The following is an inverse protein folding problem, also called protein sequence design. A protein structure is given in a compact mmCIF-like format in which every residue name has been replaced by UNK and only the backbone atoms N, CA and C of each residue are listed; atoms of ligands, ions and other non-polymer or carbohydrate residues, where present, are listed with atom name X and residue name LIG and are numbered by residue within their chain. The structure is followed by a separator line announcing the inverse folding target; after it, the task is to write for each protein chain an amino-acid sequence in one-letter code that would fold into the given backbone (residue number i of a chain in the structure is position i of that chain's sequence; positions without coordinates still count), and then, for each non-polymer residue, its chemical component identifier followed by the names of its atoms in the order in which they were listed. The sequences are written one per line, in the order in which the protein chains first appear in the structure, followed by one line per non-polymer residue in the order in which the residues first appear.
data_IF_023526273172
#
_entry.id   IF_023526273172
#
_cell.length_a   1.000
_cell.length_b   1.000
_cell.length_c   1.000
_cell.angle_alpha   90.00
_cell.angle_beta   90.00
_cell.angle_gamma   90.00
#
_symmetry.space_group_name_H-M   'P 1'
#
loop_
_entity.id
_entity.type
_entity.pdbx_description
1 polymer ?
#
# COMPACT_ATOMS: atom_id res chain seq x y z
N UNK A 1 -18.43 9.89 36.04
CA UNK A 1 -19.61 9.15 35.25
C UNK A 1 -20.14 11.13 34.17
N UNK A 2 -19.68 10.37 33.07
CA UNK A 2 -20.79 11.47 31.85
C UNK A 2 -21.72 10.90 31.13
N UNK A 3 -22.70 11.06 30.60
CA UNK A 3 -23.55 10.99 29.73
C UNK A 3 -22.93 10.41 28.52
N UNK A 4 -21.99 11.07 27.66
CA UNK A 4 -21.77 11.07 26.32
C UNK A 4 -20.36 11.58 26.76
N UNK A 5 -19.34 10.86 25.22
CA UNK A 5 -17.75 11.74 24.85
C UNK A 5 -17.62 12.89 25.10
N UNK A 6 -19.19 13.33 24.29
CA UNK A 6 -19.04 14.98 23.88
C UNK A 6 -18.38 15.67 25.49
N UNK A 7 -19.43 15.18 26.56
CA UNK A 7 -19.44 15.88 27.74
C UNK A 7 -18.28 15.87 29.11
N UNK A 8 -17.24 14.65 28.46
CA UNK A 8 -16.07 14.38 29.06
C UNK A 8 -15.28 14.95 28.85
N UNK A 9 -15.39 15.18 27.00
CA UNK A 9 -13.74 16.43 26.70
C UNK A 9 -14.20 17.52 26.42
N UNK A 10 -15.42 18.07 27.18
CA UNK A 10 -15.29 19.58 26.90
C UNK A 10 -15.41 19.65 28.41
N UNK A 11 -14.93 18.78 29.54
CA UNK A 11 -14.95 19.28 31.06
C UNK A 11 -13.90 20.36 31.30
N UNK A 12 -14.17 21.02 32.11
CA UNK A 12 -12.84 21.86 32.58
C UNK A 12 -12.54 21.38 33.60
N UNK A 13 -10.75 21.89 33.25
CA UNK A 13 -9.61 20.67 33.88
C UNK A 13 -8.99 19.31 33.92
N UNK A 14 -9.24 18.97 32.36
CA UNK A 14 -8.72 18.00 31.78
C UNK A 14 -7.03 18.51 31.77
N UNK A 15 -5.98 17.87 31.61
CA UNK A 15 -5.32 17.54 32.30
C UNK A 15 -3.52 16.90 31.24
N UNK A 16 -2.86 16.65 30.72
CA UNK A 16 -1.96 16.39 29.74
C UNK A 16 -1.66 14.72 30.58
N UNK A 17 -1.77 13.34 29.79
CA UNK A 17 -1.97 12.19 30.02
C UNK A 17 -3.10 11.75 30.75
N UNK A 18 -4.70 12.45 31.02
CA UNK A 18 -5.71 11.88 31.49
C UNK A 18 -6.31 11.04 30.62
N UNK A 19 -7.35 10.17 31.15
CA UNK A 19 -7.84 9.04 30.85
C UNK A 19 -9.20 9.42 30.61
N UNK A 20 -9.67 9.11 29.45
CA UNK A 20 -11.60 9.13 29.72
C UNK A 20 -11.73 7.64 29.33
N UNK A 21 -12.44 6.92 30.07
CA UNK A 21 -12.93 5.33 29.90
C UNK A 21 -13.95 5.73 29.21
N UNK A 22 -14.72 5.15 27.90
CA UNK A 22 -16.20 4.33 27.68
C UNK A 22 -16.21 2.50 28.25
N UNK A 23 -17.42 2.74 29.10
CA UNK A 23 -17.77 1.82 30.16
C UNK A 23 -18.41 0.55 28.95
N UNK A 24 -18.55 -1.01 28.94
CA UNK A 24 -19.56 -1.34 28.78
C UNK A 24 -20.62 -1.22 28.88
N UNK A 25 -22.17 -0.52 27.67
CA UNK A 25 -23.33 -0.39 28.21
C UNK A 25 -23.66 0.80 27.90
N UNK A 26 -22.52 1.80 27.94
CA UNK A 26 -22.85 3.18 27.98
C UNK A 26 -23.33 3.51 26.67
N UNK A 27 -23.19 5.01 26.23
CA UNK A 27 -24.00 5.73 24.91
C UNK A 27 -23.13 6.72 25.14
N UNK A 28 -21.69 6.77 24.76
CA UNK A 28 -20.49 7.78 24.26
C UNK A 28 -21.35 8.93 23.45
N UNK A 29 -22.25 8.12 22.08
CA UNK A 29 -22.76 9.36 21.35
C UNK A 29 -21.74 9.56 20.38
N UNK A 30 -21.84 10.98 19.60
CA UNK A 30 -21.58 11.61 18.90
C UNK A 30 -20.26 13.01 18.66
N UNK A 31 -19.35 12.61 18.14
CA UNK A 31 -18.43 13.72 18.89
C UNK A 31 -18.13 14.47 17.30
N UNK A 32 -17.76 15.74 17.79
CA UNK A 32 -17.34 17.07 16.36
C UNK A 32 -15.80 17.15 16.80
N UNK A 33 -14.72 18.35 16.44
CA UNK A 33 -13.86 18.80 16.36
C UNK A 33 -13.87 20.10 17.20
N UNK A 34 -14.51 20.41 16.84
CA UNK A 34 -14.60 21.56 18.61
C UNK A 34 -15.44 21.07 19.54
N UNK A 35 -15.17 19.89 20.06
CA UNK A 35 -15.15 18.92 20.72
C UNK A 35 -14.13 18.70 21.46
N UNK A 36 -12.90 18.35 20.95
CA UNK A 36 -11.77 17.90 20.94
C UNK A 36 -10.71 19.22 21.98
N UNK A 37 -10.07 18.87 23.46
CA UNK A 37 -9.50 20.05 24.24
C UNK A 37 -8.31 20.14 23.87
N UNK A 38 -7.65 21.77 24.02
CA UNK A 38 -6.24 21.50 23.56
C UNK A 38 -5.51 21.04 24.80
N UNK A 39 -5.85 20.03 24.84
CA UNK A 39 -4.75 19.02 25.44
C UNK A 39 -3.90 18.19 25.03
N UNK A 40 -2.79 17.84 25.18
CA UNK A 40 -1.67 16.73 25.14
C UNK A 40 -1.65 15.81 25.82
N UNK A 41 -1.68 14.47 24.94
CA UNK A 41 -1.82 13.30 25.45
C UNK A 41 -3.16 12.81 26.35
N UNK A 42 -3.91 13.33 25.79
CA UNK A 42 -5.24 12.94 26.37
C UNK A 42 -5.63 11.35 25.89
N UNK A 43 -5.96 10.45 26.62
CA UNK A 43 -6.20 9.73 25.94
C UNK A 43 -7.79 8.79 26.07
N UNK A 44 -8.69 8.69 25.16
CA UNK A 44 -9.93 7.68 24.95
C UNK A 44 -10.16 6.78 24.89
N UNK A 45 -10.24 5.62 25.74
CA UNK A 45 -9.84 4.03 25.83
C UNK A 45 -11.35 3.92 26.28
N UNK A 46 -11.59 2.63 25.64
CA UNK A 46 -12.33 1.16 26.34
C UNK A 46 -11.88 0.84 27.63
N UNK A 47 -12.89 0.06 28.06
CA UNK A 47 -12.22 -0.68 29.54
C UNK A 47 -11.12 -1.77 28.97
N UNK A 48 -10.44 -1.61 29.37
CA UNK A 48 -9.60 -2.68 28.98
C UNK A 48 -9.45 -3.86 29.61
N UNK A 49 -10.78 -4.28 30.42
CA UNK A 49 -10.80 -5.64 30.92
C UNK A 49 -12.18 -6.62 29.97
N UNK A 50 -13.27 -5.44 29.21
CA UNK A 50 -13.75 -5.63 28.55
C UNK A 50 -13.79 -6.33 26.88
N UNK A 51 -14.44 -7.43 26.16
CA UNK A 51 -13.92 -7.52 24.65
C UNK A 51 -14.38 -6.38 23.63
N UNK A 52 -13.46 -5.99 23.01
CA UNK A 52 -13.68 -4.79 22.44
C UNK A 52 -15.36 -4.42 21.51
N UNK A 53 -15.67 -5.92 21.53
CA UNK A 53 -16.98 -5.73 21.12
C UNK A 53 -18.30 -5.15 22.11
N UNK A 54 -17.67 -5.32 23.27
CA UNK A 54 -19.32 -4.93 24.31
C UNK A 54 -18.33 -3.53 24.32
N UNK A 55 -17.40 -2.89 24.16
CA UNK A 55 -17.40 -1.23 24.30
C UNK A 55 -18.26 -0.23 22.95
N UNK A 56 -19.35 0.38 23.77
CA UNK A 56 -19.93 0.70 22.33
C UNK A 56 -19.58 1.40 21.62
N UNK A 57 -19.85 1.70 20.17
CA UNK A 57 -19.15 2.61 19.35
C UNK A 57 -19.86 4.40 19.81
N UNK A 58 -18.99 5.31 19.58
CA UNK A 58 -19.11 6.54 19.28
C UNK A 58 -18.82 6.93 17.94
N UNK A 59 -19.41 7.91 17.45
CA UNK A 59 -19.25 8.18 16.00
C UNK A 59 -18.30 9.95 16.05
N UNK A 60 -18.05 10.21 14.77
CA UNK A 60 -17.51 11.28 13.96
C UNK A 60 -17.98 12.21 13.20
N UNK A 61 -18.65 12.81 13.01
CA UNK A 61 -19.44 13.51 11.96
C UNK A 61 -18.58 14.99 11.11
N UNK A 62 -17.59 15.68 11.71
CA UNK A 62 -17.09 15.78 10.99
C UNK A 62 -15.26 16.11 10.98
N UNK A 63 -14.90 16.63 10.34
CA UNK A 63 -13.01 16.21 10.42
C UNK A 63 -12.16 16.14 11.77
N UNK A 64 -12.29 15.21 12.81
CA UNK A 64 -11.72 15.26 13.84
C UNK A 64 -10.04 15.74 13.91
N UNK A 65 -9.49 16.60 14.29
CA UNK A 65 -8.43 16.95 13.90
C UNK A 65 -7.11 17.35 15.01
N UNK A 66 -6.71 16.40 15.35
CA UNK A 66 -5.01 15.88 16.23
C UNK A 66 -4.21 16.98 16.06
N UNK A 67 -3.98 18.07 16.65
CA UNK A 67 -3.04 19.10 16.43
C UNK A 67 -1.87 19.01 17.17
N UNK A 68 -1.01 20.22 17.08
CA UNK A 68 0.26 20.68 17.98
C UNK A 68 -0.47 20.81 19.60
N UNK A 69 -1.38 21.12 19.71
CA UNK A 69 -2.01 21.36 21.21
C UNK A 69 -2.75 20.36 21.84
N UNK A 70 -2.78 19.03 21.24
CA UNK A 70 -3.72 17.57 21.79
C UNK A 70 -2.25 17.19 20.90
N UNK A 71 -1.06 16.93 20.63
CA UNK A 71 0.09 15.99 20.66
C UNK A 71 0.29 14.67 21.50
N UNK A 72 0.08 13.27 20.97
CA UNK A 72 -0.09 12.74 21.92
C UNK A 72 -1.53 11.73 22.37
N UNK A 73 -2.38 12.53 21.62
CA UNK A 73 -3.70 11.91 21.90
C UNK A 73 -3.63 10.43 21.10
N UNK A 74 -4.48 9.63 22.40
CA UNK A 74 -4.64 8.40 21.93
C UNK A 74 -6.31 7.69 22.15
N UNK A 75 -6.02 6.89 20.90
CA UNK A 75 -7.78 6.22 20.97
C UNK A 75 -6.87 4.89 21.32
N UNK A 76 -8.01 4.34 22.02
CA UNK A 76 -7.03 2.84 22.41
C UNK A 76 -8.28 1.75 23.16
N UNK A 77 -8.59 0.95 22.08
CA UNK A 77 -9.29 -0.72 22.47
C UNK A 77 -11.04 0.60 22.28
N UNK A 78 -11.30 1.39 21.67
CA UNK A 78 -12.58 1.75 21.13
C UNK A 78 -13.07 1.30 19.59
N UNK A 79 -14.50 1.45 19.56
CA UNK A 79 -15.16 1.59 18.14
C UNK A 79 -15.39 2.62 17.94
N UNK A 80 -15.23 3.23 16.72
CA UNK A 80 -15.34 4.41 16.04
C UNK A 80 -16.41 4.24 14.69
N UNK A 81 -17.47 4.87 14.71
CA UNK A 81 -18.10 5.22 13.53
C UNK A 81 -17.86 6.12 12.38
N UNK A 82 -17.23 7.03 11.59
CA UNK A 82 -17.32 7.89 10.82
C UNK A 82 -18.64 8.02 10.07
N UNK A 83 -19.40 9.08 10.52
CA UNK A 83 -20.79 9.51 9.89
C UNK A 83 -20.66 10.64 9.57
N UNK A 84 -21.06 10.82 8.02
CA UNK A 84 -21.50 11.98 7.69
C UNK A 84 -22.70 12.53 8.22
N UNK A 85 -22.59 14.48 8.09
CA UNK A 85 -23.20 15.17 8.73
C UNK A 85 -23.90 15.73 7.44
N UNK A 86 -25.26 15.68 7.21
CA UNK A 86 -26.75 16.07 5.75
C UNK A 86 -26.04 17.57 6.29
N UNK A 87 -25.03 18.11 5.35
CA UNK A 87 -25.07 19.74 5.21
C UNK A 87 -25.36 20.09 4.19
N UNK A 88 -26.46 20.69 3.09
CA UNK A 88 -26.67 21.01 1.75
C UNK A 88 -26.96 23.14 2.10
N UNK A 89 -25.60 23.51 1.36
CA UNK A 89 -25.63 23.80 0.38
C UNK A 89 -23.86 23.19 -0.53
N UNK A 90 -22.87 23.30 0.73
CA UNK A 90 -21.54 22.90 0.79
C UNK A 90 -21.29 21.67 0.82
N UNK A 91 -20.04 21.11 0.25
CA UNK A 91 -19.49 19.66 0.49
C UNK A 91 -20.03 19.32 1.88
N UNK A 92 -20.96 18.02 1.61
CA UNK A 92 -20.86 17.56 3.19
C UNK A 92 -19.47 16.56 3.58
N UNK A 93 -18.35 16.87 4.91
CA UNK A 93 -18.00 16.43 5.69
C UNK A 93 -18.44 14.88 5.88
N UNK A 94 -17.54 14.32 5.59
CA UNK A 94 -17.68 12.70 6.44
C UNK A 94 -16.79 13.40 7.23
N UNK A 95 -16.85 12.40 8.59
CA UNK A 95 -15.86 11.81 9.42
C UNK A 95 -14.86 11.36 9.30
N UNK A 96 -13.86 11.78 9.62
CA UNK A 96 -12.66 11.91 9.20
C UNK A 96 -11.48 12.59 10.50
N UNK A 97 -10.34 11.18 11.11
CA UNK A 97 -9.39 11.63 11.67
C UNK A 97 -8.16 11.50 10.98
N UNK A 98 -8.15 13.23 11.24
CA UNK A 98 -6.46 13.90 11.30
C UNK A 98 -5.83 13.60 11.87
N UNK A 99 -4.28 13.24 11.76
CA UNK A 99 -3.41 14.12 12.79
C UNK A 99 -1.95 14.78 12.59
N UNK A 100 -2.22 16.03 12.35
CA UNK A 100 -1.08 16.57 11.99
C UNK A 100 -0.47 17.00 13.55
N UNK A 101 -0.35 16.31 14.05
CA UNK A 101 0.65 15.98 15.42
C UNK A 101 0.83 14.27 16.12
N UNK A 102 1.44 14.27 16.50
CA UNK A 102 1.58 12.55 16.58
C UNK A 102 0.48 12.19 17.11
N UNK A 103 0.22 10.89 17.15
CA UNK A 103 -1.20 10.51 17.48
C UNK A 103 -1.01 9.21 17.86
N UNK A 104 -1.95 8.25 18.34
CA UNK A 104 -2.18 6.92 18.10
C UNK A 104 -3.58 6.03 17.97
N UNK A 105 -3.65 5.29 17.51
CA UNK A 105 -4.82 4.58 17.38
C UNK A 105 -4.66 2.96 17.58
N UNK A 106 -4.81 2.46 18.86
CA UNK A 106 -4.20 1.08 19.25
C UNK A 106 -5.49 0.45 19.40
N UNK A 107 -5.58 -1.13 19.12
CA UNK A 107 -6.60 -2.40 19.45
C UNK A 107 -8.16 -1.89 18.97
N UNK A 108 -8.20 -0.46 18.38
CA UNK A 108 -9.78 -0.77 18.27
C UNK A 108 -10.33 -0.68 16.77
N UNK A 109 -11.42 -0.39 16.07
CA UNK A 109 -12.21 -0.65 15.01
C UNK A 109 -12.68 1.22 14.62
N UNK A 110 -12.12 1.09 13.32
CA UNK A 110 -12.60 2.86 12.42
C UNK A 110 -13.43 2.32 11.37
N UNK A 111 -14.59 2.56 11.24
CA UNK A 111 -15.26 2.12 10.43
C UNK A 111 -16.38 3.24 9.77
N UNK A 112 -16.54 3.53 8.51
CA UNK A 112 -16.98 4.02 7.67
C UNK A 112 -18.81 3.82 7.63
N UNK A 113 -19.43 4.67 8.46
CA UNK A 113 -21.00 3.50 8.68
C UNK A 113 -21.98 4.93 8.01
N UNK A 114 -21.48 5.34 7.28
CA UNK A 114 -21.95 6.65 6.45
C UNK A 114 -23.34 5.73 5.58
N UNK A 115 -24.61 6.38 5.62
CA UNK A 115 -25.78 5.61 4.51
C UNK A 115 -25.60 6.78 3.56
N UNK A 116 -24.96 7.83 3.24
CA UNK A 116 -25.23 8.46 2.07
C UNK A 116 -24.97 8.05 0.77
N UNK A 117 -25.79 8.17 -0.58
CA UNK A 117 -25.04 7.99 -1.83
C UNK A 117 -24.62 9.89 -2.35
N UNK A 118 -23.00 10.20 -1.95
CA UNK A 118 -22.71 11.20 -2.91
C UNK A 118 -21.77 11.35 -3.95
N UNK A 119 -21.29 12.14 -4.62
CA UNK A 119 -20.35 12.34 -5.63
C UNK A 119 -18.96 12.72 -5.35
N UNK A 120 -19.03 12.99 -4.24
CA UNK A 120 -17.46 13.51 -3.73
C UNK A 120 -17.02 12.32 -2.83
N UNK A 121 -16.14 11.56 -3.27
CA UNK A 121 -14.98 10.45 -2.24
C UNK A 121 -14.64 11.07 -0.92
N UNK A 122 -14.36 10.62 -0.40
CA UNK A 122 -13.59 11.05 0.88
C UNK A 122 -12.26 11.03 0.71
N UNK A 123 -11.11 11.36 1.37
CA UNK A 123 -9.89 11.38 0.88
C UNK A 123 -9.56 10.09 1.89
N UNK A 124 -9.65 10.09 3.00
CA UNK A 124 -9.21 8.90 3.95
C UNK A 124 -10.06 8.47 5.18
N UNK A 125 -9.90 7.86 5.74
CA UNK A 125 -10.26 7.55 6.80
C UNK A 125 -10.04 7.92 7.99
N UNK A 126 -8.53 7.54 7.69
CA UNK A 126 -7.44 8.27 8.86
C UNK A 126 -6.52 8.63 8.12
N UNK A 127 -5.88 9.68 8.35
CA UNK A 127 -4.86 10.83 7.69
C UNK A 127 -3.60 11.02 8.89
N UNK A 128 -2.13 10.35 8.74
CA UNK A 128 -1.39 10.54 9.35
C UNK A 128 -0.28 11.66 8.49
N UNK A 129 0.58 12.72 9.52
CA UNK A 129 1.23 13.44 9.16
C UNK A 129 2.28 13.99 10.07
N UNK A 130 2.01 13.18 11.35
CA UNK A 130 2.79 13.34 12.15
C UNK A 130 4.38 12.78 12.38
N UNK A 131 5.16 13.11 12.75
CA UNK A 131 6.57 12.58 13.39
C UNK A 131 6.59 11.44 13.69
N UNK A 132 5.75 10.50 14.48
CA UNK A 132 6.12 9.33 14.87
C UNK A 132 4.65 9.04 15.38
N UNK A 133 3.80 8.40 14.18
CA UNK A 133 2.44 8.44 14.31
C UNK A 133 2.12 6.78 14.85
N UNK A 134 1.29 6.20 15.25
CA UNK A 134 0.80 4.78 15.53
C UNK A 134 -0.19 4.28 15.30
N UNK A 135 -0.57 3.51 13.94
CA UNK A 135 -1.40 2.70 14.11
C UNK A 135 -1.25 1.20 14.10
N UNK A 136 -2.11 0.63 15.24
CA UNK A 136 -1.54 -0.68 15.79
C UNK A 136 -2.65 -1.58 15.56
N UNK A 137 -2.84 -2.76 16.00
CA UNK A 137 -3.93 -3.78 16.40
C UNK A 137 -5.62 -3.20 16.06
N UNK A 138 -5.33 -2.57 14.38
CA UNK A 138 -6.76 -1.61 14.62
C UNK A 138 -7.47 -2.46 13.23
N UNK A 139 -8.59 -2.22 13.02
CA UNK A 139 -9.34 -2.69 11.56
C UNK A 139 -9.92 -1.80 11.36
N UNK A 140 -9.29 -0.99 10.02
CA UNK A 140 -9.96 -0.06 9.79
C UNK A 140 -11.35 -0.53 8.52
N UNK A 141 -12.31 -0.32 8.02
CA UNK A 141 -13.05 -0.31 7.10
C UNK A 141 -14.27 0.55 6.74
N UNK A 142 -14.36 0.67 5.20
CA UNK A 142 -15.49 1.26 4.77
C UNK A 142 -17.07 0.22 4.58
N UNK A 143 -17.37 0.50 5.48
CA UNK A 143 -19.37 -0.40 4.89
C UNK A 143 -20.80 0.67 5.29
N UNK A 144 -19.94 1.81 4.61
CA UNK A 144 -20.70 2.56 3.61
C UNK A 144 -21.02 2.82 2.44
N UNK A 145 -21.63 2.86 1.75
CA UNK A 145 -21.87 3.09 0.23
C UNK A 145 -21.21 4.03 -0.76
N UNK A 146 -20.60 4.86 0.15
CA UNK A 146 -19.78 5.98 -0.01
C UNK A 146 -17.70 5.33 -0.65
N UNK A 147 -17.84 6.35 -1.54
CA UNK A 147 -16.51 6.15 -2.17
C UNK A 147 -15.78 6.93 -0.99
N UNK A 148 -14.19 5.72 -0.60
CA UNK A 148 -13.48 6.32 0.26
C UNK A 148 -12.79 6.28 -0.73
N UNK A 149 -11.46 7.19 -0.84
CA UNK A 149 -10.27 6.74 -1.68
C UNK A 149 -9.31 6.06 -0.78
N UNK A 150 -8.69 6.44 0.17
CA UNK A 150 -7.73 5.22 0.74
C UNK A 150 -8.28 5.37 2.70
N UNK A 151 -8.30 3.88 2.77
CA UNK A 151 -8.62 3.51 4.72
C UNK A 151 -7.71 4.41 5.60
N UNK A 152 -6.31 4.36 5.10
CA UNK A 152 -5.10 5.34 5.60
C UNK A 152 -4.22 6.13 4.84
N UNK A 153 -3.85 7.71 5.11
CA UNK A 153 -3.06 7.94 4.04
C UNK A 153 -2.21 8.79 5.17
N UNK A 154 -0.84 8.64 5.05
CA UNK A 154 0.41 8.74 5.77
C UNK A 154 1.19 9.64 4.97
N UNK A 155 1.34 10.95 5.18
CA UNK A 155 2.02 12.29 4.34
C UNK A 155 3.05 12.99 5.21
N UNK A 156 4.41 11.55 5.51
CA UNK A 156 5.33 11.54 6.56
C UNK A 156 6.48 12.71 6.47
N UNK A 157 6.36 13.51 7.22
CA UNK A 157 7.65 14.41 6.96
C UNK A 157 8.87 14.26 7.00
N UNK A 158 10.07 14.94 6.94
CA UNK A 158 11.50 14.38 6.98
C UNK A 158 11.77 14.15 8.06
N UNK A 159 12.48 12.76 8.51
CA UNK A 159 12.80 12.12 9.70
C UNK A 159 11.90 11.26 10.40
N UNK A 160 10.35 11.41 10.18
CA UNK A 160 9.12 10.14 10.26
C UNK A 160 9.75 8.71 10.52
N UNK A 161 9.03 8.51 11.71
CA UNK A 161 8.98 7.19 12.22
C UNK A 161 7.72 6.41 12.79
N UNK A 162 6.63 6.99 11.92
CA UNK A 162 5.53 6.04 12.14
C UNK A 162 5.43 4.62 11.80
N UNK A 163 4.93 4.29 12.54
CA UNK A 163 4.49 2.75 12.89
C UNK A 163 3.18 2.44 12.42
N UNK A 164 3.10 1.46 11.82
CA UNK A 164 1.52 0.57 10.83
C UNK A 164 1.44 -0.52 10.84
N UNK A 165 1.50 -1.15 12.07
CA UNK A 165 1.32 -2.72 12.56
C UNK A 165 0.44 -3.70 13.27
N UNK A 166 0.06 -4.65 12.46
CA UNK A 166 -0.99 -5.86 12.98
C UNK A 166 -2.34 -5.21 12.96
N UNK A 167 -2.38 -4.77 11.43
CA UNK A 167 -3.79 -3.98 11.49
C UNK A 167 -4.66 -4.87 10.52
N UNK A 168 -5.99 -4.81 10.35
CA UNK A 168 -6.63 -5.32 9.33
C UNK A 168 -7.50 -4.16 8.60
N UNK A 169 -6.90 -3.97 7.05
CA UNK A 169 -7.57 -3.57 6.18
C UNK A 169 -8.23 -4.20 5.63
N UNK A 170 -9.97 -3.77 5.72
CA UNK A 170 -11.23 -4.69 4.53
C UNK A 170 -11.44 -3.19 3.56
N UNK A 171 -10.93 -4.02 2.62
CA UNK A 171 -10.88 -3.47 1.15
C UNK A 171 -12.89 -3.55 0.50
N UNK A 172 -13.69 -4.36 1.34
CA UNK A 172 -14.45 -4.35 0.32
C UNK A 172 -15.55 -3.83 -0.33
N UNK A 173 -15.65 -2.17 0.37
CA UNK A 173 -16.05 -1.26 -0.59
C UNK A 173 -15.19 -0.04 -0.20
N UNK A 174 -13.94 0.05 -0.65
CA UNK A 174 -12.72 1.13 -1.12
C UNK A 174 -12.65 1.12 -2.79
N UNK A 175 -12.66 2.02 -3.40
CA UNK A 175 -13.19 2.50 -4.64
C UNK A 175 -11.33 3.30 -5.57
N UNK A 176 -10.56 3.30 -4.93
CA UNK A 176 -9.74 4.43 -5.16
C UNK A 176 -8.21 3.86 -5.16
N UNK A 177 -7.32 4.62 -5.41
CA UNK A 177 -5.41 4.68 -5.52
C UNK A 177 -4.33 3.51 -4.77
N UNK A 178 -5.48 2.85 -3.54
CA UNK A 178 -4.25 2.49 -2.82
C UNK A 178 -5.15 2.38 -1.45
N UNK A 179 -5.19 1.15 -0.45
CA UNK A 179 -6.02 1.12 0.84
C UNK A 179 -4.89 2.27 2.01
N UNK A 180 -3.37 1.94 1.82
CA UNK A 180 -2.71 2.21 2.37
C UNK A 180 -2.03 2.85 1.71
N UNK A 181 -1.68 4.74 1.48
CA UNK A 181 -0.93 5.42 0.73
C UNK A 181 0.00 6.16 1.98
N UNK A 182 1.10 6.18 1.44
CA UNK A 182 2.69 6.64 1.75
C UNK A 182 2.63 7.28 1.01
N UNK A 183 2.58 8.76 0.66
CA UNK A 183 3.10 9.77 0.00
C UNK A 183 3.76 10.95 0.90
N UNK A 184 5.22 11.36 0.61
CA UNK A 184 5.68 12.94 0.74
C UNK A 184 4.82 14.03 -0.24
N UNK A 185 4.37 14.87 0.10
CA UNK A 185 3.63 16.02 -0.83
C UNK A 185 3.91 16.45 -2.34
N UNK A 186 5.88 16.42 -2.06
CA UNK A 186 6.47 17.26 -2.49
C UNK A 186 6.88 15.83 -3.71
N UNK A 187 6.47 16.23 -5.52
CA UNK A 187 6.56 15.36 -6.21
C UNK A 187 8.35 15.27 -6.29
N UNK A 188 9.02 16.38 -6.11
CA UNK A 188 10.94 17.06 -6.49
C UNK A 188 11.90 16.22 -5.52
N UNK A 189 10.70 16.22 -4.26
CA UNK A 189 11.88 15.48 -3.17
C UNK A 189 11.34 14.30 -2.44
N UNK A 190 12.19 13.94 -1.72
CA UNK A 190 11.62 12.08 -1.15
C UNK A 190 12.23 12.53 0.27
N UNK A 191 11.37 12.43 1.16
CA UNK A 191 11.54 12.26 2.67
C UNK A 191 12.10 11.15 3.25
N UNK A 192 13.50 11.13 4.15
CA UNK A 192 13.90 10.34 4.86
C UNK A 192 13.21 9.71 5.89
N UNK A 193 12.59 8.47 5.57
CA UNK A 193 11.81 8.03 6.83
C UNK A 193 12.80 6.95 7.47
N UNK A 194 12.13 6.97 8.35
CA UNK A 194 11.98 5.49 9.50
C UNK A 194 10.67 4.37 9.61
N UNK A 195 9.89 5.05 8.79
CA UNK A 195 8.01 4.96 8.69
C UNK A 195 8.38 2.79 8.57
N UNK A 196 7.12 2.14 9.33
CA UNK A 196 7.37 0.89 8.98
C UNK A 196 5.83 0.49 8.94
N UNK A 197 5.75 -0.63 8.07
CA UNK A 197 4.21 -1.20 7.74
C UNK A 197 4.42 -2.65 7.96
N UNK A 198 4.17 -3.03 8.82
CA UNK A 198 4.47 -4.61 9.70
C UNK A 198 3.02 -5.06 9.50
N UNK A 199 3.55 -6.53 9.31
CA UNK A 199 2.26 -7.44 10.30
C UNK A 199 0.94 -7.56 9.70
N UNK A 200 0.68 -6.28 8.81
CA UNK A 200 -0.96 -6.15 8.35
C UNK A 200 -1.84 -7.02 7.39
N UNK A 201 -2.48 -7.16 7.41
CA UNK A 201 -3.48 -7.75 6.92
C UNK A 201 -4.69 -6.88 5.87
N UNK A 202 -4.60 -7.36 4.44
CA UNK A 202 -5.54 -6.75 3.57
C UNK A 202 -6.24 -7.82 2.80
N UNK A 203 -7.25 -7.54 3.46
CA UNK A 203 -8.60 -8.07 2.55
C UNK A 203 -9.83 -7.42 1.65
N UNK A 204 -10.02 -8.41 0.68
CA UNK A 204 -11.31 -8.10 0.23
C UNK A 204 -12.18 -9.14 -0.03
N UNK A 205 -13.59 -9.08 0.67
CA UNK A 205 -13.93 -10.01 0.81
C UNK A 205 -15.32 -10.16 -0.50
N UNK A 206 -14.84 -10.14 -1.69
CA UNK A 206 -15.52 -10.26 -2.91
C UNK A 206 -16.75 -9.72 -2.86
N UNK A 207 -16.96 -8.83 -2.43
CA UNK A 207 -17.97 -7.58 -3.42
C UNK A 207 -17.42 -7.11 -4.42
N UNK A 208 -17.72 -6.25 -5.77
CA UNK A 208 -17.42 -5.35 -6.65
C UNK A 208 -16.71 -4.48 -6.25
N UNK A 209 -15.73 -4.51 -5.50
CA UNK A 209 -14.99 -3.52 -5.44
C UNK A 209 -14.49 -3.03 -6.45
N UNK A 210 -15.00 -1.46 -6.61
CA UNK A 210 -14.69 -0.82 -7.35
C UNK A 210 -13.38 -0.11 -7.60
N UNK A 211 -12.39 -0.93 -7.63
CA UNK A 211 -10.98 -0.20 -6.97
C UNK A 211 -10.36 0.57 -8.40
N UNK A 212 -10.15 1.58 -7.62
CA UNK A 212 -10.05 2.69 -9.66
C UNK A 212 -8.82 2.28 -9.82
N UNK A 213 -7.34 2.27 -9.46
CA UNK A 213 -6.05 1.74 -9.32
C UNK A 213 -5.89 0.33 -8.13
N UNK A 214 -6.25 -0.85 -8.86
CA UNK A 214 -6.02 -1.69 -7.60
C UNK A 214 -5.00 -2.17 -6.47
N UNK A 215 -4.59 -1.33 -6.23
CA UNK A 215 -3.34 -1.06 -5.22
C UNK A 215 -3.31 -1.50 -3.51
N UNK A 216 -3.28 -2.32 -3.00
CA UNK A 216 -2.94 -2.61 -2.03
C UNK A 216 -2.37 -1.37 -0.92
N UNK A 217 -0.79 -1.53 -0.72
CA UNK A 217 0.25 -0.02 -0.55
C UNK A 217 0.30 0.46 -1.94
N UNK A 218 0.74 1.55 -1.79
CA UNK A 218 0.72 2.82 -2.75
C UNK A 218 2.04 3.71 -1.71
N UNK A 219 3.07 3.45 -2.26
CA UNK A 219 4.22 4.79 -1.74
C UNK A 219 4.52 5.65 -2.91
N UNK A 220 4.96 6.36 -2.75
CA UNK A 220 5.83 7.38 -3.59
C UNK A 220 6.65 8.79 -2.64
N UNK A 221 7.59 8.75 -3.32
CA UNK A 221 8.44 9.64 -2.87
C UNK A 221 9.22 9.55 -1.10
N UNK A 222 9.74 8.41 -0.92
CA UNK A 222 10.09 8.19 0.03
C UNK A 222 11.53 7.61 0.28
N UNK A 223 12.42 7.66 0.66
CA UNK A 223 13.56 7.35 1.24
C UNK A 223 13.60 6.37 2.73
N UNK A 224 13.49 4.94 2.30
CA UNK A 224 13.69 3.88 3.71
C UNK A 224 12.55 3.64 4.34
N UNK A 225 11.14 3.45 3.84
CA UNK A 225 10.42 3.11 4.36
C UNK A 225 10.15 1.50 4.23
N UNK A 226 10.26 0.57 5.12
CA UNK A 226 9.82 -0.67 5.60
C UNK A 226 8.78 -1.21 5.41
N UNK A 227 8.07 -2.51 4.24
CA UNK A 227 7.05 -2.78 4.20
C UNK A 227 7.17 -4.62 4.85
N UNK A 228 6.78 -5.06 5.76
CA UNK A 228 7.43 -6.05 6.23
C UNK A 228 6.56 -7.10 6.40
N UNK A 229 6.27 -8.15 6.33
CA UNK A 229 5.42 -9.39 6.84
C UNK A 229 3.78 -8.95 6.83
N UNK A 230 3.70 -8.67 5.33
CA UNK A 230 2.37 -8.20 5.64
C UNK A 230 1.85 -9.23 4.62
N UNK A 231 0.20 -9.89 4.82
CA UNK A 231 -0.50 -10.64 4.35
C UNK A 231 -1.51 -9.94 2.73
N UNK A 232 -1.54 -10.21 2.12
CA UNK A 232 -2.29 -9.28 0.92
C UNK A 232 -2.77 -10.01 0.58
N UNK A 233 -4.66 -10.19 0.37
CA UNK A 233 -5.27 -11.15 -0.28
C UNK A 233 -6.45 -10.35 -1.05
N UNK A 234 -6.25 -9.87 -2.23
CA UNK A 234 -7.26 -9.06 -3.59
C UNK A 234 -8.16 -10.18 -4.14
N UNK A 235 -9.39 -10.14 -3.79
CA UNK A 235 -10.25 -10.60 -5.06
C UNK A 235 -10.27 -9.67 -6.36
N UNK A 236 -10.59 -9.71 -7.61
CA UNK A 236 -10.71 -9.04 -8.90
C UNK A 236 -11.77 -7.90 -8.36
N UNK A 237 -11.28 -6.84 -8.54
CA UNK A 237 -12.01 -5.50 -8.67
C UNK A 237 -12.17 -5.36 -10.11
N UNK A 238 -13.96 -4.68 -10.64
CA UNK A 238 -13.87 -4.62 -11.89
C UNK A 238 -13.66 -3.47 -11.61
N UNK A 239 -12.79 -2.91 -12.67
CA UNK A 239 -12.49 -1.96 -13.02
C UNK A 239 -13.37 -1.18 -13.95
N UNK A 240 -14.23 -0.08 -13.80
CA UNK A 240 -15.09 0.59 -15.06
C UNK A 240 -13.85 1.54 -15.12
N UNK A 241 -13.57 1.83 -16.53
CA UNK A 241 -12.79 2.55 -17.53
C UNK A 241 -13.32 3.90 -17.10
N UNK A 242 -12.62 4.63 -16.28
CA UNK A 242 -12.87 6.26 -15.57
C UNK A 242 -12.62 7.11 -16.99
N UNK A 243 -12.09 6.83 -18.31
CA UNK A 243 -12.44 7.55 -19.45
C UNK A 243 -13.71 7.31 -20.06
N UNK A 244 -14.32 8.40 -19.61
CA UNK A 244 -15.43 8.50 -20.35
C UNK A 244 -15.71 8.30 -21.93
N UNK A 245 -14.74 8.75 -22.72
CA UNK A 245 -14.61 9.01 -24.12
C UNK A 245 -14.22 7.99 -25.09
N UNK A 246 -14.36 6.63 -24.57
CA UNK A 246 -14.02 5.39 -25.00
C UNK A 246 -15.25 4.84 -25.42
N UNK A 247 -15.87 3.92 -26.18
CA UNK A 247 -16.89 2.64 -26.15
C UNK A 247 -16.80 2.21 -25.19
N UNK A 248 -17.65 1.08 -24.34
CA UNK A 248 -16.88 0.45 -23.08
C UNK A 248 -16.58 -1.01 -23.91
N UNK A 249 -15.30 -1.32 -23.95
CA UNK A 249 -14.25 -2.38 -23.50
C UNK A 249 -14.90 -3.37 -22.02
N UNK A 250 -14.79 -4.48 -22.65
CA UNK A 250 -15.01 -5.16 -21.20
C UNK A 250 -14.22 -5.09 -20.36
N UNK A 251 -15.03 -4.95 -18.85
CA UNK A 251 -14.26 -4.02 -17.84
C UNK A 251 -12.96 -5.78 -17.48
N UNK A 252 -11.78 -5.56 -17.65
CA UNK A 252 -10.57 -6.06 -17.33
C UNK A 252 -10.52 -5.86 -15.66
N UNK A 253 -10.13 -6.79 -15.04
CA UNK A 253 -10.02 -6.85 -13.76
C UNK A 253 -8.71 -6.56 -13.34
N UNK A 254 -7.89 -5.51 -12.62
CA UNK A 254 -6.14 -5.17 -12.21
C UNK A 254 -6.32 -5.20 -10.91
N UNK A 255 -5.44 -5.74 -10.36
CA UNK A 255 -4.72 -5.48 -9.18
C UNK A 255 -3.19 -5.61 -8.77
N UNK A 256 -2.96 -5.04 -7.57
CA UNK A 256 -1.35 -4.59 -7.60
C UNK A 256 -1.13 -4.90 -6.29
N UNK A 257 -0.15 -5.89 -5.17
CA UNK A 257 -0.15 -5.70 -4.66
C UNK A 257 0.49 -4.65 -3.74
N UNK A 258 2.00 -4.31 -3.89
CA UNK A 258 2.62 -3.22 -3.39
C UNK A 258 3.10 -2.69 -4.63
N UNK A 259 2.96 -1.18 -4.64
CA UNK A 259 3.11 0.16 -5.58
C UNK A 259 4.24 0.66 -5.10
N UNK A 260 5.20 1.14 -5.77
CA UNK A 260 6.40 1.52 -5.32
C UNK A 260 6.68 2.83 -6.50
N UNK A 261 6.76 3.95 -5.92
CA UNK A 261 6.87 5.11 -7.11
C UNK A 261 7.94 6.11 -6.52
N UNK A 262 9.40 6.39 -7.74
CA UNK A 262 9.82 7.23 -7.29
C UNK A 262 10.45 7.11 -5.49
N UNK A 263 11.04 6.09 -4.95
CA UNK A 263 11.59 5.91 -3.80
C UNK A 263 12.36 5.00 -3.75
N UNK A 264 13.50 5.27 -2.65
CA UNK A 264 14.69 4.69 -2.56
C UNK A 264 15.13 4.07 -1.11
N UNK A 265 15.49 2.78 -1.26
CA UNK A 265 16.32 2.03 0.03
C UNK A 265 15.06 1.90 0.71
N UNK A 266 13.67 1.15 -0.01
CA UNK A 266 13.04 0.75 0.17
C UNK A 266 12.59 -0.85 0.59
N UNK A 267 12.40 -0.99 1.74
CA UNK A 267 12.57 -2.57 2.15
C UNK A 267 11.04 -3.38 1.93
N UNK A 268 11.20 -4.28 0.94
CA UNK A 268 9.40 -4.95 0.78
C UNK A 268 10.17 -6.70 1.24
N UNK A 269 9.96 -7.26 2.47
CA UNK A 269 10.56 -8.40 3.21
C UNK A 269 9.25 -9.37 3.79
N UNK A 270 9.22 -10.47 3.22
CA UNK A 270 8.43 -11.51 3.86
C UNK A 270 6.81 -11.53 3.51
N UNK A 271 6.48 -10.39 2.63
CA UNK A 271 5.12 -10.63 2.46
C UNK A 271 4.36 -12.13 1.58
N UNK A 272 3.08 -12.26 1.77
CA UNK A 272 2.33 -12.72 1.25
C UNK A 272 1.78 -12.39 0.31
N UNK A 273 1.38 -12.44 -0.52
CA UNK A 273 0.39 -12.14 -1.69
C UNK A 273 0.26 -12.47 -2.42
N UNK A 274 -0.96 -12.55 -2.33
CA UNK A 274 -2.00 -13.71 -3.58
C UNK A 274 -3.62 -12.62 -4.28
N UNK A 275 -3.11 -12.43 -5.46
CA UNK A 275 -4.14 -11.95 -5.81
C UNK A 275 -4.82 -12.72 -6.84
N UNK A 276 -6.08 -12.39 -7.32
CA UNK A 276 -7.28 -13.43 -8.37
C UNK A 276 -7.37 -12.12 -8.98
N UNK A 277 -7.35 -11.36 -9.54
CA UNK A 277 -7.35 -10.56 -10.83
C UNK A 277 -6.90 -10.47 -12.19
N UNK A 278 -7.48 -11.02 -13.17
CA UNK A 278 -7.01 -11.20 -14.62
C UNK A 278 -5.89 -10.61 -15.09
N UNK A 279 -5.64 -9.38 -14.38
CA UNK A 279 -4.40 -8.42 -14.43
C UNK A 279 -3.69 -8.31 -13.22
N UNK A 280 -2.93 -9.18 -12.94
CA UNK A 280 -2.36 -9.05 -11.13
C UNK A 280 -1.25 -8.90 -11.50
N UNK A 281 -0.52 -8.08 -10.57
CA UNK A 281 0.97 -7.80 -10.36
C UNK A 281 1.15 -7.71 -8.65
N UNK A 282 1.92 -8.56 -8.39
CA UNK A 282 2.46 -8.89 -6.84
C UNK A 282 3.11 -7.60 -6.24
N UNK A 283 4.32 -6.94 -6.80
CA UNK A 283 4.99 -5.88 -6.84
C UNK A 283 5.44 -5.03 -7.86
N UNK A 284 4.81 -4.26 -7.88
CA UNK A 284 4.84 -2.95 -9.42
C UNK A 284 6.22 -1.64 -8.67
N UNK A 285 7.21 -1.74 -9.35
CA UNK A 285 8.03 -0.06 -8.92
C UNK A 285 8.41 0.51 -10.09
N UNK A 286 7.95 1.46 -9.89
CA UNK A 286 7.96 2.61 -10.77
C UNK A 286 9.25 3.89 -10.93
N UNK A 287 9.99 3.77 -11.59
CA UNK A 287 11.34 5.09 -11.09
C UNK A 287 11.12 6.83 -11.28
N UNK A 288 9.39 6.43 -11.56
CA UNK A 288 9.11 7.96 -11.85
C UNK A 288 10.15 9.40 -12.47
N UNK A 289 9.66 10.68 -12.21
CA UNK A 289 10.49 11.27 -13.06
C UNK A 289 12.09 11.87 -12.39
N UNK A 290 12.21 11.60 -10.84
CA UNK A 290 13.19 12.13 -9.78
C UNK A 290 13.97 11.91 -9.46
N UNK A 291 14.85 11.53 -9.81
CA UNK A 291 16.42 10.67 -9.15
C UNK A 291 16.36 9.47 -9.12
N UNK A 292 17.80 8.44 -8.62
CA UNK A 292 18.07 7.45 -8.60
C UNK A 292 16.58 6.66 -7.58
N UNK A 293 16.02 5.52 -8.04
CA UNK A 293 15.20 4.43 -7.46
C UNK A 293 15.92 3.39 -6.44
N UNK A 294 15.69 3.07 -5.02
CA UNK A 294 16.63 1.59 -4.83
C UNK A 294 15.64 0.49 -4.12
N UNK A 295 15.41 -0.15 -4.32
CA UNK A 295 14.77 -1.32 -2.98
C UNK A 295 15.42 -2.88 -3.16
N UNK A 296 15.54 -3.24 -1.74
CA UNK A 296 15.17 -4.42 -1.48
C UNK A 296 14.27 -5.46 -1.24
N UNK A 297 14.04 -6.09 -2.29
CA UNK A 297 12.78 -7.21 -2.05
C UNK A 297 13.55 -9.01 -1.85
N UNK A 298 12.64 -9.28 -0.44
CA UNK A 298 13.27 -10.38 -0.04
C UNK A 298 12.35 -11.42 0.63
N UNK A 299 12.25 -12.76 0.53
CA UNK A 299 11.52 -13.68 1.05
C UNK A 299 9.64 -13.62 0.87
N UNK A 300 9.50 -12.80 0.38
CA UNK A 300 8.13 -12.80 -0.21
C UNK A 300 7.46 -13.94 -1.20
N UNK A 301 6.15 -14.21 -0.62
CA UNK A 301 5.25 -15.28 -1.22
C UNK A 301 4.40 -14.72 -2.49
N UNK A 302 4.84 -14.72 -3.54
CA UNK A 302 3.97 -14.09 -4.44
C UNK A 302 2.97 -14.86 -5.22
N UNK A 303 2.05 -14.84 -5.05
CA UNK A 303 1.20 -15.01 -6.36
C UNK A 303 0.16 -14.62 -6.79
N UNK A 304 0.09 -14.21 -7.91
CA UNK A 304 -0.39 -12.98 -8.99
C UNK A 304 -1.40 -13.65 -9.77
N UNK A 305 -1.62 -14.94 -9.44
CA UNK A 305 -2.65 -15.88 -10.39
C UNK A 305 -1.93 -15.72 -12.01
N UNK A 306 -2.74 -16.82 -12.26
CA UNK A 306 -2.11 -17.52 -13.81
C UNK A 306 -1.84 -16.27 -15.07
N UNK A 307 -2.24 -15.42 -14.98
CA UNK A 307 -2.36 -14.35 -16.05
C UNK A 307 -1.25 -12.94 -15.11
N UNK A 308 -1.20 -13.05 -13.68
CA UNK A 308 -0.37 -12.02 -13.44
C UNK A 308 1.20 -12.26 -13.45
N UNK A 309 1.46 -10.98 -13.17
CA UNK A 309 3.07 -10.79 -13.34
C UNK A 309 3.56 -11.05 -11.52
N UNK A 310 4.46 -11.71 -11.10
CA UNK A 310 5.18 -11.39 -9.52
C UNK A 310 5.58 -10.58 -9.60
N UNK A 311 6.77 -10.21 -9.93
CA UNK A 311 7.14 -8.21 -9.82
C UNK A 311 7.77 -7.42 -10.88
N UNK A 312 7.31 -6.25 -11.15
CA UNK A 312 6.62 -5.37 -13.11
C UNK A 312 7.91 -4.48 -12.28
N UNK A 313 8.93 -4.03 -13.08
CA UNK A 313 9.81 -3.14 -13.48
C UNK A 313 9.00 -2.28 -14.43
N UNK A 314 8.56 -0.97 -13.99
CA UNK A 314 7.86 -0.03 -15.02
C UNK A 314 9.11 1.64 -15.05
N UNK A 315 9.28 2.08 -15.60
CA UNK A 315 9.79 3.48 -16.19
C UNK A 315 8.61 4.47 -16.39
N UNK A 316 8.56 5.52 -15.90
CA UNK A 316 7.49 6.48 -16.63
C UNK A 316 8.56 7.25 -16.94
N UNK A 317 9.28 7.90 -16.72
CA UNK A 317 10.50 8.82 -16.92
C UNK A 317 10.78 9.40 -18.43
N UNK A 318 10.58 10.36 -18.74
CA UNK A 318 10.75 11.15 -20.14
C UNK A 318 12.03 12.07 -20.01
N UNK A 319 12.78 11.66 -17.95
CA UNK A 319 14.25 12.06 -17.78
C UNK A 319 15.15 11.17 -18.27
N UNK A 320 16.14 12.21 -18.54
CA UNK A 320 17.63 11.38 -19.54
C UNK A 320 18.38 10.25 -19.06
N UNK A 321 18.09 9.82 -18.03
CA UNK A 321 19.17 8.93 -16.99
C UNK A 321 18.18 8.52 -15.33
N UNK A 322 17.08 7.88 -15.62
CA UNK A 322 16.51 7.28 -14.27
C UNK A 322 17.38 6.44 -14.05
N UNK A 323 17.84 5.84 -12.91
CA UNK A 323 18.86 5.17 -12.16
C UNK A 323 17.94 4.05 -11.31
N UNK A 324 18.04 3.08 -11.60
CA UNK A 324 17.09 1.74 -10.49
C UNK A 324 18.12 0.92 -10.11
N UNK A 325 18.30 0.60 -8.98
CA UNK A 325 19.04 -0.46 -8.85
C UNK A 325 18.03 -0.75 -7.38
N UNK A 326 17.78 -2.39 -8.00
CA UNK A 326 16.76 -3.51 -7.31
C UNK A 326 17.64 -4.94 -6.95
N UNK A 327 17.84 -5.39 -5.72
CA UNK A 327 18.31 -6.27 -4.94
C UNK A 327 16.99 -7.42 -4.81
N UNK A 328 17.06 -8.23 -5.28
CA UNK A 328 15.83 -9.86 -5.80
C UNK A 328 16.45 -10.72 -4.84
N UNK A 329 16.48 -11.18 -3.39
CA UNK A 329 16.30 -12.47 -3.07
C UNK A 329 15.54 -13.36 -2.79
N UNK A 330 15.42 -14.29 -2.21
CA UNK A 330 14.96 -15.75 -1.45
C UNK A 330 13.27 -15.86 -2.04
N UNK A 331 12.21 -14.93 -3.08
CA UNK A 331 11.09 -14.78 -3.22
C UNK A 331 10.57 -15.75 -3.64
N UNK A 332 9.69 -16.31 -3.06
CA UNK A 332 8.80 -17.57 -4.46
C UNK A 332 7.60 -17.18 -4.99
N UNK A 333 8.26 -17.52 -6.26
CA UNK A 333 7.13 -17.05 -7.71
C UNK A 333 6.18 -18.33 -7.68
N UNK A 334 4.74 -18.37 -7.51
CA UNK A 334 4.33 -19.53 -7.65
C UNK A 334 2.91 -18.84 -8.39
N UNK A 335 2.71 -19.96 -8.87
CA UNK A 335 0.82 -19.75 -10.20
C UNK A 335 1.31 -18.06 -10.85
N UNK A 336 2.15 -17.92 -11.23
CA UNK A 336 2.28 -16.52 -11.97
C UNK A 336 2.49 -16.54 -13.31
N UNK A 337 2.12 -16.10 -13.94
CA UNK A 337 2.72 -16.06 -15.69
C UNK A 337 3.95 -15.80 -16.06
N UNK A 338 4.20 -14.30 -15.20
CA UNK A 338 5.68 -14.19 -15.36
C UNK A 338 5.91 -13.89 -13.58
N UNK A 339 7.63 -14.46 -13.44
CA UNK A 339 7.69 -14.10 -12.03
C UNK A 339 8.40 -12.65 -12.13
N UNK A 340 9.85 -12.37 -12.68
CA UNK A 340 10.16 -11.01 -13.33
C UNK A 340 9.98 -10.47 -14.12
N UNK A 341 9.56 -8.79 -14.62
CA UNK A 341 9.20 -8.57 -15.60
C UNK A 341 9.96 -7.31 -15.50
N UNK A 342 11.19 -6.94 -16.59
CA UNK A 342 11.32 -5.30 -16.86
C UNK A 342 10.93 -5.19 -18.37
N UNK A 343 9.78 -3.80 -18.05
CA UNK A 343 8.72 -3.92 -19.35
C UNK A 343 9.78 -2.50 -19.63
N UNK A 344 10.87 -2.97 -20.43
CA UNK A 344 11.15 -1.50 -21.25
C UNK A 344 10.79 -1.34 -23.21
N UNK A 345 10.42 0.12 -22.71
CA UNK A 345 9.76 0.06 -24.37
C UNK A 345 8.34 0.19 -24.84
N UNK A 346 7.48 -0.46 -24.11
CA UNK A 346 6.02 -0.53 -24.54
C UNK A 346 5.49 0.28 -23.13
N UNK A 347 4.21 1.46 -23.34
CA UNK A 347 3.29 1.70 -22.82
C UNK A 347 2.71 0.49 -22.32
N UNK A 348 2.78 0.74 -20.39
CA UNK A 348 2.14 -0.09 -19.83
C UNK A 348 0.88 0.06 -19.59
N UNK A 349 -0.17 -0.91 -18.77
CA UNK A 349 -1.88 -0.18 -18.92
C UNK A 349 -2.13 1.16 -18.56
N UNK A 350 -0.90 1.37 -17.77
CA UNK A 350 -1.40 2.83 -17.16
C UNK A 350 -0.48 4.36 -18.36
N UNK A 351 0.13 4.04 -19.10
CA UNK A 351 0.36 5.00 -20.01
C UNK A 351 2.15 5.31 -20.19
N UNK A 352 2.78 4.32 -18.76
CA UNK A 352 3.97 4.89 -18.97
C UNK A 352 5.15 4.02 -19.99
N UNK A 353 6.20 4.92 -20.58
CA UNK A 353 7.28 4.20 -21.40
C UNK A 353 8.83 4.40 -20.71
N UNK A 354 9.47 3.26 -20.42
CA UNK A 354 10.70 3.61 -20.58
C UNK A 354 11.81 3.90 -21.63
N UNK A 355 12.44 5.16 -21.42
CA UNK A 355 12.68 5.66 -22.71
C UNK A 355 14.15 5.71 -21.82
N UNK A 356 15.44 5.22 -22.05
CA UNK A 356 16.78 4.68 -21.38
C UNK A 356 17.60 4.85 -20.03
N UNK A 357 16.54 4.39 -19.13
CA UNK A 357 17.09 4.27 -17.81
C UNK A 357 17.89 2.94 -17.78
N UNK A 358 19.35 3.42 -16.95
CA UNK A 358 20.07 2.03 -16.47
C UNK A 358 19.95 1.60 -15.13
N UNK A 359 18.48 0.36 -15.63
CA UNK A 359 18.41 -0.44 -14.25
C UNK A 359 19.34 -1.49 -14.37
N UNK A 360 20.05 -1.72 -12.66
CA UNK A 360 20.62 -2.70 -11.98
C UNK A 360 19.44 -3.29 -11.51
N UNK A 361 19.62 -4.98 -12.24
CA UNK A 361 18.02 -5.80 -11.14
C UNK A 361 19.49 -7.06 -11.01
N UNK A 362 19.77 -7.27 -9.37
CA UNK A 362 20.74 -8.36 -9.15
C UNK A 362 19.51 -9.48 -8.47
N UNK A 363 19.31 -10.18 -8.79
CA UNK A 363 18.66 -11.74 -8.74
C UNK A 363 19.39 -12.64 -8.07
N UNK A 364 20.71 -12.54 -8.00
CA UNK A 364 21.98 -13.38 -7.23
C UNK A 364 23.00 -13.31 -8.09
N UNK A 365 24.21 -13.00 -7.00
CA UNK A 365 25.61 -13.07 -7.89
C UNK A 365 26.17 -11.83 -8.24
N UNK A 366 25.03 -10.49 -8.46
CA UNK A 366 25.29 -9.90 -8.91
C UNK A 366 26.28 -8.71 -8.39
N UNK A 367 26.38 -7.66 -8.91
CA UNK A 367 27.49 -6.17 -8.49
C UNK A 367 26.75 -5.88 -6.48
N UNK A 368 25.23 -5.87 -6.37
CA UNK A 368 24.48 -5.34 -5.49
C UNK A 368 24.46 -5.97 -4.11
N UNK A 369 25.00 -7.40 -4.55
CA UNK A 369 25.24 -8.33 -3.52
C UNK A 369 24.38 -8.78 -3.76
N UNK A 370 23.28 -9.63 -4.10
CA UNK A 370 21.82 -10.53 -4.30
C UNK A 370 22.08 -11.95 -4.23
N UNK A 371 21.53 -12.39 -2.48
CA UNK A 371 22.02 -13.50 -2.80
C UNK A 371 21.52 -15.35 -3.14
N UNK A 372 20.89 -14.83 -4.64
CA UNK A 372 20.10 -15.44 -5.13
C UNK A 372 19.06 -15.99 -4.69
N UNK A 373 18.89 -17.71 -4.69
CA UNK A 373 17.57 -18.25 -3.63
C UNK A 373 16.63 -17.73 -4.34
N UNK A 374 15.86 -17.68 -5.64
CA UNK A 374 14.49 -16.81 -5.81
C UNK A 374 13.81 -18.51 -6.50
N UNK A 375 12.61 -18.87 -5.94
CA UNK A 375 12.27 -20.08 -6.59
C UNK A 375 11.40 -19.69 -7.51
N UNK A 376 11.84 -20.32 -8.54
CA UNK A 376 11.28 -20.26 -10.14
C UNK A 376 10.75 -22.03 -10.74
N UNK A 377 10.48 -22.55 -9.70
CA UNK A 377 9.83 -23.99 -10.49
C UNK A 377 8.78 -24.09 -10.90
N UNK A 378 7.55 -22.86 -10.36
CA UNK A 378 7.26 -23.14 -11.07
C UNK A 378 6.62 -22.91 -12.80
N UNK A 379 7.84 -22.22 -13.14
CA UNK A 379 7.74 -21.96 -14.83
C UNK A 379 8.75 -22.77 -15.54
N UNK A 380 7.84 -23.85 -16.33
CA UNK A 380 8.37 -25.03 -16.80
C UNK A 380 8.40 -25.11 -18.48
N UNK A 381 7.68 -24.26 -19.17
CA UNK A 381 7.49 -24.25 -20.33
C UNK A 381 8.19 -22.99 -21.17
N UNK A 382 8.57 -23.25 -22.00
CA UNK A 382 9.65 -21.67 -22.51
C UNK A 382 9.08 -20.85 -22.61
N UNK A 383 9.70 -20.00 -22.20
CA UNK A 383 9.53 -17.85 -22.27
C UNK A 383 9.21 -17.59 -23.42
N UNK A 384 8.04 -16.70 -23.34
CA UNK A 384 8.01 -15.78 -24.49
C UNK A 384 7.69 -14.52 -23.85
N UNK A 385 7.74 -13.64 -24.17
CA UNK A 385 7.47 -12.27 -24.00
C UNK A 385 6.35 -11.78 -23.40
N UNK A 386 5.43 -12.50 -22.97
CA UNK A 386 4.23 -12.48 -22.06
C UNK A 386 4.16 -14.00 -21.04
N UNK A 387 5.08 -14.71 -21.04
CA UNK A 387 5.24 -15.85 -20.06
C UNK A 387 6.78 -15.81 -19.44
N UNK A 388 6.87 -16.24 -18.43
CA UNK A 388 8.35 -16.79 -18.00
C UNK A 388 8.82 -16.56 -16.73
N UNK A 389 9.94 -16.90 -16.56
CA UNK A 389 10.52 -17.07 -14.56
C UNK A 389 10.85 -15.27 -15.03
N UNK A 390 11.69 -14.95 -16.19
CA UNK A 390 11.93 -13.38 -16.15
C UNK A 390 12.23 -12.72 -17.49
N UNK A 391 11.29 -12.24 -17.52
CA UNK A 391 11.04 -11.53 -19.14
C UNK A 391 11.86 -10.19 -19.10
N UNK A 392 12.64 -9.93 -19.89
CA UNK A 392 12.60 -8.47 -20.45
C UNK A 392 12.35 -7.70 -21.69
N UNK A 393 11.69 -7.24 -21.58
CA UNK A 393 10.48 -6.60 -23.21
C UNK A 393 11.50 -5.31 -23.27
N UNK A 394 12.28 -5.15 -24.47
CA UNK A 394 12.36 -4.05 -25.20
C UNK A 394 13.52 -3.55 -24.44
N UNK A 395 14.63 -3.77 -23.94
CA UNK A 395 16.22 -3.57 -23.48
C UNK A 395 16.51 -2.43 -24.61
N UNK A 396 16.72 -1.44 -23.73
CA UNK A 396 17.67 -0.10 -24.18
C UNK A 396 19.46 -0.52 -24.03
N UNK A 397 20.25 -0.52 -25.26
CA UNK A 397 21.33 -0.60 -25.44
C UNK A 397 22.39 -0.18 -24.42
N UNK A 398 21.82 0.34 -23.38
CA UNK A 398 22.44 1.27 -22.11
C UNK A 398 21.98 0.21 -20.51
N UNK A 399 21.14 -0.67 -20.97
CA UNK A 399 20.44 -1.26 -19.83
C UNK A 399 21.39 -2.52 -19.18
N UNK A 400 22.24 -2.49 -18.70
CA UNK A 400 23.13 -3.79 -17.79
C UNK A 400 22.71 -4.55 -17.66
N UNK A 401 23.52 -6.17 -17.56
CA UNK A 401 23.27 -7.47 -17.57
C UNK A 401 22.65 -7.52 -16.11
N UNK A 402 21.15 -8.02 -16.13
CA UNK A 402 20.45 -8.81 -15.06
C UNK A 402 21.07 -10.04 -14.43
N UNK A 403 21.87 -10.09 -13.44
CA UNK A 403 22.06 -11.27 -12.72
C UNK A 403 20.85 -12.01 -12.16
N UNK A 404 21.44 -13.09 -12.63
CA UNK A 404 20.02 -14.21 -11.90
C UNK A 404 20.74 -15.44 -11.61
N UNK A 405 21.65 -15.79 -10.57
CA UNK A 405 22.18 -16.61 -10.48
C UNK A 405 21.90 -17.25 -9.03
N UNK A 406 22.28 -18.37 -8.62
CA UNK A 406 22.23 -19.32 -7.88
C UNK A 406 20.66 -19.08 -7.41
N UNK A 407 19.87 -19.12 -8.57
CA UNK A 407 17.90 -19.22 -8.13
C UNK A 407 17.63 -20.69 -8.21
N UNK A 408 16.29 -21.04 -8.28
CA UNK A 408 15.82 -22.08 -8.05
C UNK A 408 14.75 -22.53 -9.29
N UNK A 409 15.05 -23.23 -9.77
CA UNK A 409 14.34 -24.17 -11.38
C UNK A 409 13.94 -25.45 -11.27
N UNK A 410 12.97 -25.38 -11.89
CA UNK A 410 12.11 -27.40 -12.38
C UNK A 410 13.76 -27.61 -12.46
N UNK A 411 13.09 -29.10 -11.56
CA UNK A 411 14.07 -30.12 -12.34
C UNK A 411 14.02 -30.82 -13.49
N UNK A 412 15.30 -30.36 -14.52
CA UNK A 412 15.27 -30.98 -16.01
C UNK A 412 14.78 -29.81 -16.68
N UNK A 413 14.30 -28.37 -16.30
CA UNK A 413 14.55 -27.33 -17.14
C UNK A 413 15.45 -26.83 -16.82
N UNK A 414 16.29 -26.07 -18.33
CA UNK A 414 17.29 -25.09 -18.46
C UNK A 414 16.83 -23.79 -18.06
N UNK A 415 17.17 -23.01 -17.19
CA UNK A 415 16.88 -21.96 -17.13
C UNK A 415 16.76 -20.64 -18.01
N UNK A 416 17.49 -20.84 -19.21
CA UNK A 416 17.94 -20.18 -20.38
C UNK A 416 16.41 -20.17 -21.48
N UNK A 417 16.17 -21.79 -20.77
CA UNK A 417 14.45 -22.09 -22.18
C UNK A 417 13.03 -21.21 -21.09
N UNK A 418 14.00 -20.75 -19.61
CA UNK A 418 12.10 -19.79 -19.66
C UNK A 418 12.63 -19.00 -18.73
N UNK A 419 13.94 -18.00 -19.55
CA UNK A 419 13.83 -16.76 -19.38
C UNK A 419 13.56 -16.43 -20.91
N UNK A 420 13.02 -14.85 -20.86
CA UNK A 420 12.53 -14.03 -22.16
C UNK A 420 13.61 -12.61 -22.31
N UNK A 421 14.71 -12.65 -22.82
CA UNK A 421 15.44 -11.42 -23.13
C UNK A 421 14.85 -11.02 -24.90
N UNK A 422 14.34 -10.07 -25.05
CA UNK A 422 14.40 -9.76 -26.31
C UNK A 422 15.95 -9.79 -27.03
N UNK A 423 16.78 -9.96 -27.01
CA UNK A 423 17.97 -10.28 -27.12
C UNK A 423 18.37 -11.91 -27.74
N UNK A 424 17.65 -12.53 -27.50
CA UNK A 424 17.56 -13.87 -28.58
C UNK A 424 17.18 -13.20 -30.00
N UNK A 425 16.89 -12.22 -30.50
CA UNK A 425 16.68 -11.57 -32.04
C UNK A 425 18.01 -10.44 -32.37
N UNK A 426 18.94 -10.13 -31.33
CA UNK A 426 20.03 -9.16 -31.55
C UNK A 426 20.50 -8.41 -30.85
N UNK A 427 21.51 -9.05 -29.94
CA UNK A 427 23.02 -9.12 -29.08
C UNK A 427 23.32 -8.00 -28.46
N UNK A 428 22.16 -8.24 -27.60
CA UNK A 428 21.68 -7.03 -26.43
C UNK A 428 22.50 -7.73 -25.24
N UNK A 429 22.52 -7.00 -23.96
CA UNK A 429 22.61 -7.53 -22.67
C UNK A 429 21.77 -8.70 -21.77
N UNK A 430 21.86 -9.49 -22.39
CA UNK A 430 21.82 -10.91 -21.70
C UNK A 430 20.87 -10.63 -20.00
N UNK A 431 20.27 -12.42 -19.74
CA UNK A 431 20.14 -12.30 -18.39
C UNK A 431 21.51 -13.34 -18.16
N UNK A 432 22.31 -13.19 -16.69
CA UNK A 432 23.25 -14.27 -16.44
C UNK A 432 22.58 -15.65 -15.51
N UNK A 433 22.19 -16.24 -16.29
CA UNK A 433 21.32 -17.56 -15.10
C UNK A 433 22.46 -18.22 -15.18
N UNK A 434 24.07 -18.33 -15.03
CA UNK A 434 25.06 -19.03 -14.36
C UNK A 434 24.63 -19.55 -12.92
N UNK A 435 25.17 -20.88 -12.88
CA UNK A 435 25.40 -21.38 -11.11
C UNK A 435 24.08 -21.62 -11.00
N UNK A 436 22.77 -21.93 -11.00
CA UNK A 436 21.96 -22.26 -10.64
C UNK A 436 21.08 -23.37 -9.60
N UNK A 437 20.38 -23.47 -8.53
CA UNK A 437 20.54 -24.55 -7.75
C UNK A 437 19.75 -25.71 -8.18
#
# INVERSE_FOLDING_TARGET
NFATLQAALATPGLNPGDVIQIEPGSAPGNIVNADLPAVAGLTVRGDPTAALSAIPQFTVSDAFTVGAAQEGFTFRHVNIGLIETPYFPIPNFVGELIFTADGTIADSTVVNISAGNFPNPVASLVEFDGAADVLTGTTLANHSSLRVTNLLAVSPPDGSSTLVSDNVFDMSNITNDGVVYFRYSSVFQKAQVTDQLIGNVFINQGGAANIGNGDAIDVANLVGLTIQDNTISLAPALVFNRTNTAPPSPPSSFATGIYLTNSQNTQVIGNVINLSATIATGIAISTGDFGPSSTFIAGNQINAGSTGTGISFTDSSLASAPVLDAVIQGNDFHNDQIGVQLNTGNIDDRGHRIDNGIVTLDLGGGSLGSLGGNDFRGFTAPATASSGAIVLNTLSPAQKVVTAQMDSFAAGVDPKSVTWDGSKSAGLPNVDESNNL
#
